data_IF_497110551184
#
_entry.id   IF_497110551184
#
_cell.length_a   1.000
_cell.length_b   1.000
_cell.length_c   1.000
_cell.angle_alpha   90.00
_cell.angle_beta   90.00
_cell.angle_gamma   90.00
#
_symmetry.space_group_name_H-M   'P 1'
#
loop_
_entity.id
_entity.type
_entity.pdbx_description
1 polymer ?
#
# COMPACT_ATOMS: atom_id res chain seq x y z
N UNK A 1 8.92 -4.87 -8.71
CA UNK A 1 7.42 -4.32 -8.83
C UNK A 1 6.29 -4.00 -7.47
N UNK A 2 6.90 -2.76 -7.20
CA UNK A 2 6.14 -2.30 -5.99
C UNK A 2 4.86 -2.53 -5.99
N UNK A 3 4.66 -3.53 -4.49
CA UNK A 3 3.13 -3.26 -3.81
C UNK A 3 3.01 -2.49 -2.52
N UNK A 4 1.58 -3.00 -1.64
CA UNK A 4 1.59 -2.38 -0.57
C UNK A 4 2.48 -2.98 1.02
N UNK A 5 2.97 -3.80 0.34
CA UNK A 5 4.20 -4.12 1.28
C UNK A 5 5.29 -3.39 1.51
N UNK A 6 5.96 -3.07 0.01
CA UNK A 6 7.29 -1.98 0.04
C UNK A 6 6.59 -0.48 0.50
N UNK A 7 5.81 -0.05 0.35
CA UNK A 7 4.78 1.04 0.68
C UNK A 7 5.01 1.08 2.31
N UNK A 8 4.70 0.24 3.26
CA UNK A 8 4.92 0.03 4.66
C UNK A 8 6.04 -0.10 4.84
N UNK A 9 7.50 -1.03 4.36
CA UNK A 9 8.49 -0.99 4.66
C UNK A 9 9.03 0.19 4.39
N UNK A 10 9.11 0.97 3.42
CA UNK A 10 9.36 2.31 3.14
C UNK A 10 9.15 3.53 4.03
N UNK A 11 8.34 3.50 5.38
CA UNK A 11 7.70 4.03 5.98
C UNK A 11 6.91 5.14 5.56
N UNK A 12 6.77 4.55 4.20
CA UNK A 12 5.53 6.26 3.55
C UNK A 12 3.91 5.47 3.38
N UNK A 13 3.74 4.55 4.58
CA UNK A 13 2.27 4.11 4.52
C UNK A 13 1.47 5.45 5.45
N UNK A 14 0.64 5.72 5.64
CA UNK A 14 0.05 7.19 6.60
C UNK A 14 -1.94 6.32 6.99
N UNK A 15 -1.53 4.84 6.35
CA UNK A 15 -2.76 4.41 7.48
C UNK A 15 -4.43 4.49 6.87
N UNK A 16 -4.22 4.94 5.86
CA UNK A 16 -5.68 5.78 5.56
C UNK A 16 -6.45 4.32 4.52
N UNK A 17 -5.66 3.03 4.80
CA UNK A 17 -6.91 2.25 4.08
C UNK A 17 -7.31 2.63 2.93
N UNK A 18 -7.36 2.83 1.96
CA UNK A 18 -7.85 2.92 0.55
C UNK A 18 -7.45 2.22 -0.36
N UNK A 19 -6.24 1.46 0.12
CA UNK A 19 -5.89 0.17 -0.65
C UNK A 19 -6.88 -1.19 -0.70
N UNK A 20 -7.05 -1.02 0.74
CA UNK A 20 -8.21 -2.55 0.90
C UNK A 20 -9.32 -2.43 0.87
N UNK A 21 -9.56 -1.03 0.92
CA UNK A 21 -11.35 -0.97 0.07
C UNK A 21 -11.33 -0.60 -1.37
N UNK A 22 -10.36 -0.70 -2.17
CA UNK A 22 -9.74 -0.79 -3.69
C UNK A 22 -9.87 -1.48 -3.88
N UNK A 23 -9.16 -2.66 -3.46
CA UNK A 23 -9.16 -3.90 -4.13
C UNK A 23 -10.07 -4.53 -4.38
N UNK A 24 -10.30 -5.20 -5.65
CA UNK A 24 -11.71 -5.43 -6.18
C UNK A 24 -11.57 -7.26 -6.06
N UNK A 25 -10.67 -7.72 -5.99
CA UNK A 25 -10.25 -9.07 -5.52
C UNK A 25 -10.31 -9.30 -3.83
N UNK A 26 -10.86 -8.54 -3.14
CA UNK A 26 -10.38 -8.56 -1.05
C UNK A 26 -9.24 -9.36 -1.21
N UNK A 27 -8.17 -9.11 -1.92
CA UNK A 27 -7.13 -9.58 -1.12
C UNK A 27 -5.63 -8.42 -0.58
N UNK A 28 -7.11 -7.79 0.13
CA UNK A 28 -5.93 -6.76 0.77
C UNK A 28 -6.37 -7.05 2.17
N UNK A 29 -6.16 -6.95 3.11
CA UNK A 29 -6.67 -6.75 5.07
C UNK A 29 -6.24 -5.50 5.61
N UNK A 30 -6.43 -5.44 6.57
CA UNK A 30 -5.89 -4.43 7.38
C UNK A 30 -5.24 -5.05 8.32
N UNK A 31 -3.92 -4.64 9.06
CA UNK A 31 -3.37 -5.44 10.50
C UNK A 31 -2.94 -4.64 11.02
N UNK A 32 -2.38 -4.70 12.32
CA UNK A 32 -2.35 -4.37 13.31
C UNK A 32 -0.30 -3.91 13.26
N UNK A 33 -0.07 -2.35 12.78
CA UNK A 33 1.06 -2.50 12.39
C UNK A 33 1.79 -1.37 13.36
N UNK A 34 3.33 -1.39 13.55
CA UNK A 34 4.47 -0.92 14.37
C UNK A 34 4.55 0.67 14.64
N UNK A 35 3.39 1.32 13.62
CA UNK A 35 3.11 2.74 13.63
C UNK A 35 1.95 3.58 14.21
N UNK A 36 1.53 2.54 15.01
CA UNK A 36 0.24 3.01 16.01
C UNK A 36 -0.61 3.22 15.04
N UNK A 37 -0.96 3.09 14.16
CA UNK A 37 -2.52 2.84 12.54
C UNK A 37 -2.37 1.63 12.12
N UNK A 38 -3.61 1.34 11.68
CA UNK A 38 -3.86 0.10 10.90
C UNK A 38 -2.75 -0.27 9.71
N UNK A 39 -2.40 -1.22 9.33
CA UNK A 39 -1.62 -1.27 7.84
C UNK A 39 -2.13 -2.06 7.24
N UNK A 40 -2.12 -2.04 5.12
CA UNK A 40 -2.24 -3.12 4.24
C UNK A 40 -1.83 -4.46 4.51
N UNK A 41 -2.20 -5.47 5.21
CA UNK A 41 -1.40 -6.70 4.54
C UNK A 41 -2.02 -7.59 2.96
N UNK A 42 -1.34 -7.89 2.52
CA UNK A 42 -0.72 -8.21 1.35
C UNK A 42 -1.45 -10.04 1.28
N UNK A 43 -2.49 -10.99 0.94
CA UNK A 43 -2.77 -12.21 1.17
C UNK A 43 -2.48 -12.63 -0.30
N UNK A 44 -2.68 -13.85 -0.41
CA UNK A 44 -2.04 -14.88 -1.69
C UNK A 44 -2.64 -14.87 -2.73
N UNK A 45 -4.16 -14.13 -2.41
CA UNK A 45 -4.97 -13.87 -3.61
C UNK A 45 -4.88 -12.98 -4.66
N UNK A 46 -3.87 -12.02 -3.80
CA UNK A 46 -3.33 -10.83 -4.43
C UNK A 46 -2.73 -11.41 -5.86
N UNK A 47 -3.67 -10.75 -7.35
CA UNK A 47 -3.06 -11.16 -8.47
C UNK A 47 -1.61 -9.92 -8.95
N UNK A 48 -1.55 -8.82 -8.15
CA UNK A 48 -0.47 -7.61 -8.78
C UNK A 48 -1.25 -7.05 -9.73
N UNK A 49 -2.47 -6.62 -9.58
CA UNK A 49 -3.44 -6.28 -10.60
C UNK A 49 -3.00 -4.39 -10.47
N UNK A 50 -2.31 -3.69 -9.16
CA UNK A 50 -2.17 -2.74 -9.29
C UNK A 50 -2.57 -1.21 -9.24
N UNK A 51 -4.10 -1.57 -8.54
CA UNK A 51 -5.44 -1.07 -8.60
C UNK A 51 -4.97 0.07 -7.55
N UNK A 52 -4.29 -0.71 -6.49
CA UNK A 52 -4.62 -0.19 -5.09
C UNK A 52 -2.90 0.96 -5.20
N UNK A 53 -2.29 0.80 -5.93
CA UNK A 53 -1.34 1.92 -6.28
C UNK A 53 -1.32 2.76 -6.95
N UNK A 54 -2.23 2.76 -7.87
CA UNK A 54 -2.86 4.60 -8.64
C UNK A 54 -3.12 5.12 -7.60
N UNK A 55 -3.94 4.95 -6.79
CA UNK A 55 -4.74 5.62 -6.01
C UNK A 55 -3.82 6.18 -4.67
N UNK A 56 -2.78 5.50 -4.36
CA UNK A 56 -1.77 5.42 -3.02
C UNK A 56 -1.00 6.97 -3.24
N UNK A 57 -1.48 7.84 -2.48
CA UNK A 57 -0.90 9.40 -2.41
C UNK A 57 0.85 8.97 -2.22
N UNK A 58 0.99 8.05 -1.53
CA UNK A 58 2.63 7.96 -1.20
C UNK A 58 3.16 6.46 -2.25
N UNK A 59 2.79 6.47 -3.79
CA UNK A 59 3.23 5.09 -4.76
C UNK A 59 4.47 5.50 -5.44
N UNK A 60 3.78 7.38 -5.57
CA UNK A 60 4.13 8.39 -6.77
C UNK A 60 4.89 9.89 -6.12
N UNK A 61 5.80 9.20 -4.68
CA UNK A 61 6.52 9.91 -4.61
C UNK A 61 7.66 9.48 -5.00
N UNK A 62 8.72 10.24 -6.19
CA UNK A 62 9.63 10.52 -7.06
C UNK A 62 10.42 10.82 -6.00
N UNK A 63 11.88 9.98 -5.92
CA UNK A 63 12.99 10.68 -5.31
C UNK A 63 12.99 11.97 -6.15
N UNK A 64 12.49 13.51 -5.69
CA UNK A 64 12.56 14.56 -5.53
C UNK A 64 14.26 14.69 -5.87
N UNK A 65 15.00 14.17 -6.53
CA UNK A 65 15.80 14.34 -7.46
C UNK A 65 16.40 15.51 -8.12
N UNK A 66 15.96 16.84 -7.68
CA UNK A 66 16.23 17.93 -8.06
C UNK A 66 18.03 17.75 -8.32
N UNK A 67 18.59 17.43 -9.50
CA UNK A 67 19.49 18.17 -9.89
C UNK A 67 19.75 17.43 -11.51
#
# INVERSE_FOLDING_TARGET
MKNVEDIVNSGRCIGCAACVSLCPFGALETADGDFGYPVPLKSSDCNDCGICLLECPSADCEEDGDD
#
